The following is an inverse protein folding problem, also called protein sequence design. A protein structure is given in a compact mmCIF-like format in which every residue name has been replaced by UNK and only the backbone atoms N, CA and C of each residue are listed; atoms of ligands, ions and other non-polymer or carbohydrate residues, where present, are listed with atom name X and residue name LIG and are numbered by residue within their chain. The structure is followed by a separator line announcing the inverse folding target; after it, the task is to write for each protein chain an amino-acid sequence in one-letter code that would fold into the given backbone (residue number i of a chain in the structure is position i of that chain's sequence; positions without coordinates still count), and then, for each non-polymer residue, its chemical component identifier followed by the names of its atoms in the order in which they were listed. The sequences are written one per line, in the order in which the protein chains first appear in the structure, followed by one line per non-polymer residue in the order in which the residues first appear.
data_IF_967277409868
#
_entry.id   IF_967277409868
#
_cell.length_a   1.000
_cell.length_b   1.000
_cell.length_c   1.000
_cell.angle_alpha   90.00
_cell.angle_beta   90.00
_cell.angle_gamma   90.00
#
_symmetry.space_group_name_H-M   'P 1'
#
loop_
_entity.id
_entity.type
_entity.pdbx_description
1 polymer ?
#
# COMPACT_ATOMS: atom_id res chain seq x y z
N UNK A 1 -4.21 4.78 47.87
CA UNK A 1 -3.53 4.64 46.52
C UNK A 1 -2.69 4.34 46.67
N UNK A 2 -1.24 3.30 46.98
CA UNK A 2 -0.52 3.10 46.64
C UNK A 2 0.58 3.41 45.47
N UNK A 3 0.79 3.96 44.90
CA UNK A 3 1.56 4.41 43.55
C UNK A 3 2.99 3.77 43.63
N UNK A 4 3.28 3.03 43.43
CA UNK A 4 4.78 1.99 43.47
C UNK A 4 5.34 1.74 42.22
N UNK A 5 6.39 1.96 42.54
CA UNK A 5 7.21 0.76 40.78
C UNK A 5 6.63 -0.26 40.48
N UNK A 6 6.00 -1.10 41.16
CA UNK A 6 5.13 -2.49 41.05
C UNK A 6 3.16 -2.18 40.57
N UNK A 7 3.18 -0.98 40.51
CA UNK A 7 1.73 -0.61 40.02
C UNK A 7 1.55 -1.32 39.23
N UNK A 8 2.06 -1.18 37.74
CA UNK A 8 1.98 -1.77 36.67
C UNK A 8 1.84 -2.91 36.13
N UNK A 9 3.23 -3.74 36.88
CA UNK A 9 2.99 -4.82 36.65
C UNK A 9 1.85 -6.01 38.00
N UNK A 10 1.33 -5.38 38.50
CA UNK A 10 0.53 -5.98 39.49
C UNK A 10 -1.11 -5.68 38.74
N UNK A 11 -0.92 -4.61 37.90
CA UNK A 11 -2.34 -4.45 37.36
C UNK A 11 -2.50 -4.75 35.76
N UNK A 12 -1.11 -5.06 34.83
CA UNK A 12 -1.24 -4.98 33.67
C UNK A 12 -2.09 -5.69 33.03
N UNK A 13 -2.61 -6.28 33.02
CA UNK A 13 -4.26 -7.16 32.60
C UNK A 13 -5.42 -5.88 32.40
N UNK A 14 -5.49 -5.19 33.46
CA UNK A 14 -6.39 -4.27 33.64
C UNK A 14 -5.43 -2.68 33.02
N UNK A 15 -4.66 -2.37 32.93
CA UNK A 15 -3.42 -1.60 32.31
C UNK A 15 -3.77 -1.15 30.99
N UNK A 16 -2.94 -2.67 30.35
CA UNK A 16 -2.34 -2.76 29.46
C UNK A 16 -3.64 -4.11 28.86
N UNK A 17 -4.46 -3.97 28.19
CA UNK A 17 -5.38 -5.13 27.85
C UNK A 17 -4.66 -5.73 26.43
N UNK A 18 -5.03 -6.87 26.65
CA UNK A 18 -4.53 -7.37 25.11
C UNK A 18 -4.87 -7.11 23.92
N UNK A 19 -4.48 -6.27 22.75
CA UNK A 19 -4.77 -6.15 21.56
C UNK A 19 -5.94 -6.60 20.99
N UNK A 20 -6.94 -5.94 20.48
CA UNK A 20 -8.11 -6.52 19.74
C UNK A 20 -7.98 -6.18 18.58
N UNK A 21 -8.57 -7.87 17.72
CA UNK A 21 -8.67 -7.33 16.11
C UNK A 21 -9.62 -6.02 16.09
N UNK A 22 -8.83 -5.46 14.73
CA UNK A 22 -9.97 -4.02 13.96
C UNK A 22 -11.19 -4.68 14.08
N UNK A 23 -12.07 -4.11 14.41
CA UNK A 23 -13.20 -4.42 14.18
C UNK A 23 -13.81 -3.27 12.52
N UNK A 24 -14.83 -3.86 12.50
CA UNK A 24 -15.47 -3.45 10.93
C UNK A 24 -15.95 -1.73 10.67
N UNK A 25 -16.02 -1.40 11.82
CA UNK A 25 -16.29 -0.29 11.97
C UNK A 25 -14.93 0.56 11.86
N UNK A 26 -13.35 -0.07 12.21
CA UNK A 26 -12.26 0.80 12.15
C UNK A 26 -12.06 0.59 10.76
N UNK A 27 -12.14 -0.50 9.94
CA UNK A 27 -11.72 -0.99 8.39
C UNK A 27 -12.51 0.32 7.64
N UNK A 28 -13.84 0.05 7.80
CA UNK A 28 -14.61 1.06 7.39
C UNK A 28 -15.00 2.44 6.92
N UNK A 29 -14.13 3.07 8.65
CA UNK A 29 -13.12 4.48 8.59
C UNK A 29 -12.37 4.77 7.98
N UNK A 30 -11.17 3.64 7.55
CA UNK A 30 -9.93 3.95 7.13
C UNK A 30 -10.28 3.91 5.52
N UNK A 31 -11.00 2.91 5.36
CA UNK A 31 -11.42 2.62 3.74
C UNK A 31 -11.83 3.95 3.51
N UNK A 32 -12.90 4.74 4.12
CA UNK A 32 -13.45 5.89 3.69
C UNK A 32 -12.26 7.10 3.74
N UNK A 33 -11.82 7.60 4.34
CA UNK A 33 -10.61 7.99 4.80
C UNK A 33 -9.34 8.10 4.09
N UNK A 34 -9.25 6.53 3.10
CA UNK A 34 -8.23 6.73 2.02
C UNK A 34 -9.07 7.04 0.51
N UNK A 35 -10.55 6.68 0.28
CA UNK A 35 -11.37 7.17 -0.81
C UNK A 35 -11.08 8.56 -0.58
N UNK A 36 -11.46 9.74 0.51
CA UNK A 36 -11.89 10.83 0.81
C UNK A 36 -10.31 11.71 0.41
N UNK A 37 -9.10 10.95 0.40
CA UNK A 37 -7.67 11.32 0.68
C UNK A 37 -7.88 11.74 -1.04
N UNK A 38 -8.12 10.26 -1.92
CA UNK A 38 -7.77 10.11 -3.36
C UNK A 38 -8.73 11.09 -3.68
N UNK A 39 -9.82 11.52 -3.59
CA UNK A 39 -10.89 12.69 -4.44
C UNK A 39 -10.14 14.08 -4.09
N UNK A 40 -9.39 14.22 -2.82
CA UNK A 40 -9.11 15.42 -2.65
C UNK A 40 -7.82 15.74 -3.69
N UNK A 41 -6.39 14.77 -4.22
CA UNK A 41 -5.85 14.43 -4.76
C UNK A 41 -6.18 14.95 -6.14
N UNK A 42 -7.13 14.21 -6.54
CA UNK A 42 -7.74 14.30 -8.13
C UNK A 42 -8.48 15.70 -8.34
N UNK A 43 -9.00 16.47 -7.50
CA UNK A 43 -9.45 18.18 -7.53
C UNK A 43 -8.04 19.01 -7.56
N UNK A 44 -7.11 18.45 -6.86
CA UNK A 44 -6.56 19.27 -7.21
C UNK A 44 -6.09 19.89 -8.58
N UNK A 45 -5.59 18.49 -9.35
CA UNK A 45 -5.51 18.73 -10.73
C UNK A 45 -5.95 18.86 -11.51
N UNK A 46 -7.76 19.27 -11.41
CA UNK A 46 -8.77 19.61 -12.91
C UNK A 46 -9.46 20.92 -12.09
N UNK A 47 -9.06 22.17 -13.16
CA UNK A 47 -10.39 23.24 -12.57
C UNK A 47 -11.76 22.95 -12.88
N UNK A 48 -11.91 22.09 -13.19
CA UNK A 48 -13.23 21.66 -14.24
C UNK A 48 -14.54 20.56 -13.23
N UNK A 49 -15.43 21.62 -12.68
CA UNK A 49 -15.38 20.88 -11.63
C UNK A 49 -17.09 20.13 -12.10
N UNK A 50 -16.86 20.00 -13.29
CA UNK A 50 -17.93 19.37 -14.14
C UNK A 50 -17.36 17.98 -14.63
N UNK A 51 -15.93 17.42 -14.63
CA UNK A 51 -15.09 16.57 -15.45
C UNK A 51 -15.17 15.30 -14.84
N UNK A 52 -16.12 14.30 -15.57
CA UNK A 52 -16.76 13.23 -14.76
C UNK A 52 -15.28 12.22 -14.71
N UNK A 53 -14.08 11.94 -15.43
CA UNK A 53 -12.83 12.27 -14.78
C UNK A 53 -12.47 12.48 -13.67
N UNK A 54 -12.64 13.10 -13.48
CA UNK A 54 -12.32 14.11 -12.05
C UNK A 54 -13.12 13.48 -11.05
N UNK A 55 -14.08 13.00 -10.80
CA UNK A 55 -15.29 12.29 -9.86
C UNK A 55 -14.43 11.22 -9.75
N UNK A 56 -13.56 10.94 -9.05
CA UNK A 56 -12.96 9.45 -7.88
C UNK A 56 -14.35 9.18 -7.70
N UNK A 57 -15.34 8.65 -7.85
CA UNK A 57 -16.40 7.80 -8.33
C UNK A 57 -16.67 6.35 -8.35
N UNK A 58 -15.52 5.94 -9.05
CA UNK A 58 -15.72 4.29 -9.48
C UNK A 58 -16.45 4.28 -10.58
N UNK A 59 -16.87 5.49 -11.65
CA UNK A 59 -17.97 4.96 -12.55
C UNK A 59 -17.24 4.53 -13.72
N UNK A 60 -17.98 3.63 -14.30
CA UNK A 60 -17.77 2.18 -15.26
C UNK A 60 -19.52 2.60 -16.18
N UNK A 61 -19.01 2.44 -17.42
CA UNK A 61 -20.16 2.37 -18.55
C UNK A 61 -21.02 0.76 -18.18
N UNK A 62 -20.18 -0.19 -18.19
CA UNK A 62 -21.05 -1.71 -17.80
C UNK A 62 -20.82 -2.17 -16.58
N UNK A 63 -20.94 -1.70 -15.97
CA UNK A 63 -21.14 -2.22 -14.29
C UNK A 63 -20.06 -1.54 -13.22
N UNK A 64 -20.58 -2.13 -12.04
CA UNK A 64 -19.84 -1.37 -10.71
C UNK A 64 -18.82 -1.72 -10.93
N UNK A 65 -17.81 -0.37 -10.29
CA UNK A 65 -16.52 -0.27 -10.10
C UNK A 65 -16.27 -1.09 -8.50
N UNK A 66 -15.27 -2.17 -8.39
CA UNK A 66 -14.81 -3.17 -7.38
C UNK A 66 -13.68 -2.68 -6.85
N UNK A 67 -13.31 -2.70 -6.22
CA UNK A 67 -11.67 -2.34 -5.66
C UNK A 67 -11.56 -3.45 -4.49
N UNK A 68 -10.22 -3.57 -4.02
CA UNK A 68 -9.86 -4.69 -2.93
C UNK A 68 -8.87 -3.58 -2.47
N UNK A 69 -8.71 -3.56 -1.08
CA UNK A 69 -8.34 -2.93 0.09
C UNK A 69 -7.34 -3.92 1.02
N UNK A 70 -5.98 -4.19 1.14
CA UNK A 70 -5.32 -5.01 2.02
C UNK A 70 -5.22 -4.24 3.02
N UNK A 71 -5.63 -4.11 4.18
CA UNK A 71 -4.95 -3.48 5.40
C UNK A 71 -4.53 -4.43 6.57
N UNK A 72 -3.45 -4.26 7.35
CA UNK A 72 -2.45 -5.58 8.22
C UNK A 72 -2.78 -4.20 9.62
N UNK A 73 -3.09 -5.32 10.19
CA UNK A 73 -3.16 -4.90 11.72
C UNK A 73 -2.27 -4.83 12.67
N UNK A 74 -0.83 -4.21 12.79
CA UNK A 74 0.04 -3.88 13.26
C UNK A 74 0.01 -4.58 15.02
N UNK A 75 -1.35 -4.06 15.38
CA UNK A 75 -1.11 -4.90 17.05
C UNK A 75 -1.77 -5.93 17.16
N UNK A 76 -2.43 -7.01 16.03
CA UNK A 76 -3.24 -8.18 15.97
C UNK A 76 -2.46 -9.24 16.57
N UNK A 77 -2.43 -9.33 17.90
CA UNK A 77 -1.84 -10.57 18.14
C UNK A 77 -2.22 -12.36 17.59
N UNK A 78 -1.28 -12.46 16.71
CA UNK A 78 -2.19 -13.92 16.20
C UNK A 78 -0.51 -13.76 14.55
N UNK A 79 -0.73 -15.52 14.79
CA UNK A 79 0.38 -15.83 13.75
C UNK A 79 0.05 -15.62 11.86
N UNK A 80 -1.49 -15.10 11.82
CA UNK A 80 -1.49 -14.21 10.16
C UNK A 80 -1.60 -12.65 10.68
N UNK A 81 -1.06 -12.19 11.23
CA UNK A 81 -0.78 -11.06 11.32
C UNK A 81 -1.51 -9.63 10.96
N UNK A 82 -2.96 -10.47 11.46
CA UNK A 82 -4.43 -9.33 11.45
C UNK A 82 -4.77 -8.68 9.67
N UNK A 83 -4.46 -9.30 8.71
CA UNK A 83 -4.70 -9.52 7.67
C UNK A 83 -6.09 -8.99 7.06
N UNK A 84 -6.50 -8.11 6.58
CA UNK A 84 -7.82 -7.81 6.26
C UNK A 84 -7.88 -7.67 4.74
N UNK A 85 -8.57 -8.38 4.04
CA UNK A 85 -9.55 -7.90 2.48
C UNK A 85 -10.54 -6.88 2.44
N UNK A 86 -10.53 -5.85 2.46
CA UNK A 86 -11.82 -5.58 2.28
C UNK A 86 -12.13 -4.86 0.95
N UNK A 87 -13.43 -5.48 0.35
CA UNK A 87 -13.96 -5.19 -0.85
C UNK A 87 -14.63 -3.84 -0.57
N UNK A 88 -14.39 -2.96 -1.49
CA UNK A 88 -15.59 -1.85 -1.70
C UNK A 88 -16.01 -1.60 -3.61
N UNK A 89 -17.46 -1.82 -3.27
CA UNK A 89 -18.36 -1.67 -4.44
C UNK A 89 -18.59 -0.11 -4.65
N UNK A 90 -18.50 0.66 -5.66
CA UNK A 90 -19.01 2.38 -5.33
C UNK A 90 -20.83 2.37 -6.19
N UNK A 91 -20.86 2.64 -5.13
CA UNK A 91 -22.58 3.04 -5.93
C UNK A 91 -22.50 5.02 -6.06
N UNK A 92 -23.74 5.24 -6.64
CA UNK A 92 -23.89 6.74 -6.43
C UNK A 92 -24.07 7.46 -5.23
N UNK A 93 -24.28 6.51 -4.26
CA UNK A 93 -25.22 6.72 -2.92
C UNK A 93 -23.64 7.16 -1.56
N UNK A 94 -22.81 6.03 -2.10
CA UNK A 94 -22.04 5.73 -1.33
C UNK A 94 -21.10 4.30 -1.60
N UNK A 95 -21.25 3.59 -0.74
CA UNK A 95 -20.64 2.28 -1.41
C UNK A 95 -20.50 1.07 -0.52
N UNK A 96 -20.80 -0.36 -0.61
CA UNK A 96 -21.04 -1.45 -0.35
C UNK A 96 -19.81 -2.30 -0.30
N UNK A 97 -19.31 -2.46 1.73
CA UNK A 97 -18.52 -3.03 1.80
C UNK A 97 -18.71 -4.39 1.95
N UNK A 98 -17.63 -4.98 2.10
CA UNK A 98 -17.59 -6.30 2.08
C UNK A 98 -15.99 -6.70 2.74
N UNK A 99 -16.45 -7.52 3.88
CA UNK A 99 -15.55 -7.95 4.83
C UNK A 99 -15.43 -9.47 4.86
N UNK A 100 -14.96 -10.20 4.31
CA UNK A 100 -14.71 -11.25 4.44
C UNK A 100 -15.67 -12.19 3.94
N UNK A 101 -16.49 -11.54 3.48
CA UNK A 101 -17.83 -11.85 2.65
C UNK A 101 -19.23 -11.35 3.53
N UNK A 102 -18.79 -10.57 4.51
CA UNK A 102 -19.79 -9.50 5.04
C UNK A 102 -20.00 -8.86 4.68
N UNK A 103 -21.74 -8.31 3.82
CA UNK A 103 -21.71 -7.49 2.96
C UNK A 103 -22.24 -6.18 3.73
N UNK A 104 -21.85 -4.94 4.21
CA UNK A 104 -22.93 -3.71 4.71
C UNK A 104 -22.20 -2.19 3.44
N UNK A 105 -23.61 -1.92 3.60
CA UNK A 105 -24.27 -0.54 3.19
C UNK A 105 -23.12 0.24 3.78
N UNK A 106 -22.09 1.06 3.11
CA UNK A 106 -21.06 2.31 4.20
C UNK A 106 -21.54 3.50 3.06
N UNK A 107 -22.24 4.59 4.11
CA UNK A 107 -22.16 6.07 3.66
C UNK A 107 -20.99 7.22 4.27
N UNK A 108 -20.71 7.89 3.66
CA UNK A 108 -20.12 9.12 4.61
C UNK A 108 -21.35 10.18 5.05
N UNK A 109 -21.54 10.10 6.36
CA UNK A 109 -22.49 11.48 6.34
C UNK A 109 -22.03 12.55 6.93
N UNK A 110 -20.85 12.84 7.40
CA UNK A 110 -19.79 14.13 7.41
C UNK A 110 -18.45 13.78 7.91
N UNK A 111 -17.67 14.95 7.02
CA UNK A 111 -16.19 14.80 6.93
C UNK A 111 -15.56 16.06 7.37
N UNK A 112 -14.91 16.34 8.43
CA UNK A 112 -14.48 17.72 8.55
C UNK A 112 -12.79 17.09 9.57
N UNK A 113 -11.89 17.52 8.53
CA UNK A 113 -10.34 17.58 8.71
C UNK A 113 -10.07 15.48 8.80
N UNK A 114 -9.67 14.90 10.62
CA UNK A 114 -9.44 13.73 10.55
C UNK A 114 -10.46 13.33 11.09
N UNK A 115 -11.94 13.99 11.46
CA UNK A 115 -12.76 13.48 11.94
C UNK A 115 -14.04 13.07 10.51
N UNK A 116 -14.24 11.40 10.77
CA UNK A 116 -15.13 11.15 9.79
C UNK A 116 -16.54 10.11 10.72
N UNK A 117 -17.73 11.07 9.81
CA UNK A 117 -19.34 9.92 10.40
C UNK A 117 -19.53 9.23 9.33
N UNK A 118 -19.66 8.26 9.94
CA UNK A 118 -19.74 7.14 8.78
C UNK A 118 -21.11 6.22 9.07
N UNK A 119 -21.82 5.70 8.29
CA UNK A 119 -23.20 4.59 8.56
C UNK A 119 -22.71 3.34 8.07
N UNK A 120 -22.95 2.30 8.52
CA UNK A 120 -22.43 1.13 8.33
C UNK A 120 -23.57 0.29 8.23
N UNK A 121 -24.28 -0.28 7.10
CA UNK A 121 -25.54 -1.10 7.84
C UNK A 121 -26.60 0.01 8.17
N UNK A 122 -27.40 -0.32 9.37
CA UNK A 122 -27.84 0.31 10.45
C UNK A 122 -27.12 1.52 10.98
N UNK A 123 -25.87 0.77 11.25
CA UNK A 123 -25.26 1.65 12.71
C UNK A 123 -24.32 2.64 12.28
N UNK A 124 -24.97 3.98 12.86
CA UNK A 124 -23.76 5.27 12.71
C UNK A 124 -23.06 4.74 13.60
N UNK A 125 -21.75 5.42 13.20
CA UNK A 125 -20.38 6.00 14.35
C UNK A 125 -19.73 6.51 13.47
N UNK A 126 -18.98 6.92 14.39
CA UNK A 126 -18.00 8.23 14.63
C UNK A 126 -16.78 7.82 15.06
N UNK A 127 -15.67 8.83 14.35
CA UNK A 127 -14.02 8.37 14.64
C UNK A 127 -13.19 9.04 13.68
N UNK A 128 -12.36 9.26 14.37
CA UNK A 128 -11.10 9.92 14.18
C UNK A 128 -9.96 9.08 13.16
N UNK A 129 -9.74 9.42 11.97
CA UNK A 129 -8.88 8.94 11.49
C UNK A 129 -7.28 10.03 10.85
N UNK A 130 -6.67 9.27 11.16
CA UNK A 130 -4.83 10.33 10.91
C UNK A 130 -4.62 9.41 10.18
N UNK A 131 -3.79 9.62 8.76
CA UNK A 131 -2.80 9.02 7.35
C UNK A 131 -1.46 9.57 8.07
N UNK A 132 -0.51 8.82 8.29
CA UNK A 132 1.00 8.86 8.10
C UNK A 132 1.74 7.73 7.48
N UNK A 133 2.18 8.32 5.99
CA UNK A 133 1.82 7.11 4.83
C UNK A 133 1.74 6.27 4.85
N UNK A 134 1.76 5.05 5.17
CA UNK A 134 0.95 4.07 4.86
C UNK A 134 0.09 3.50 6.05
N UNK A 135 0.40 4.47 7.12
CA UNK A 135 -0.63 3.54 8.68
C UNK A 135 -1.54 4.26 8.37
N UNK A 136 -2.37 4.27 9.05
CA UNK A 136 -3.78 4.65 9.20
C UNK A 136 -4.30 4.58 11.13
N UNK A 137 -3.98 5.56 11.44
CA UNK A 137 -4.44 5.59 13.20
C UNK A 137 -6.03 5.73 13.36
N UNK A 138 -6.70 5.11 13.08
CA UNK A 138 -8.03 4.93 13.75
C UNK A 138 -8.20 4.70 15.24
N UNK A 139 -8.88 5.93 15.83
CA UNK A 139 -9.94 6.22 16.74
C UNK A 139 -11.41 6.22 16.89
N UNK A 140 -11.47 5.22 17.64
CA UNK A 140 -13.40 4.64 17.54
C UNK A 140 -13.93 4.26 18.62
N UNK A 141 -14.81 4.51 19.03
CA UNK A 141 -16.02 3.82 20.70
C UNK A 141 -14.04 4.19 22.09
N UNK A 142 -13.59 4.81 21.93
CA UNK A 142 -12.62 4.42 22.58
C UNK A 142 -11.38 4.18 22.99
N UNK A 143 -11.19 3.35 21.28
CA UNK A 143 -10.18 2.25 21.34
C UNK A 143 -9.25 2.85 20.18
N UNK A 144 -7.91 2.31 19.70
CA UNK A 144 -6.71 2.98 18.87
C UNK A 144 -6.54 1.52 18.13
N UNK A 145 -6.89 1.89 17.15
CA UNK A 145 -6.03 0.99 15.87
C UNK A 145 -5.47 1.75 14.68
N UNK A 146 -4.42 0.93 14.64
CA UNK A 146 -3.09 1.03 13.62
C UNK A 146 -3.01 0.20 12.30
N UNK A 147 -3.90 0.43 11.27
CA UNK A 147 -3.62 -0.65 9.75
C UNK A 147 -2.56 0.22 9.24
N UNK A 148 -1.47 -0.63 8.94
CA UNK A 148 -1.09 -0.33 7.43
C UNK A 148 -1.80 -1.05 6.72
N UNK A 149 -2.01 -0.15 5.16
CA UNK A 149 -2.31 -0.42 4.20
C UNK A 149 -1.63 -0.50 2.97
N UNK A 150 -0.84 -1.58 2.26
CA UNK A 150 -0.39 -1.65 1.32
C UNK A 150 -0.71 -1.40 -0.27
N UNK A 151 -0.61 -0.36 -0.49
CA UNK A 151 -0.98 0.55 -2.09
C UNK A 151 -0.09 -0.78 -3.07
N UNK A 152 -1.06 -1.26 -3.87
CA UNK A 152 -0.25 -2.44 -5.06
C UNK A 152 0.61 -0.68 -5.87
N UNK A 153 0.10 0.00 -5.93
CA UNK A 153 0.65 0.53 -7.07
C UNK A 153 1.74 1.38 -6.98
N UNK A 154 2.06 1.67 -5.41
CA UNK A 154 2.91 2.40 -4.70
C UNK A 154 4.19 1.52 -4.79
N UNK A 155 4.09 0.29 -4.62
CA UNK A 155 5.17 -1.21 -4.31
C UNK A 155 4.92 -1.82 -5.92
N UNK A 156 4.65 -1.42 -6.53
CA UNK A 156 4.74 -1.86 -8.39
C UNK A 156 6.11 -1.85 -9.15
N UNK A 157 7.02 -0.61 -8.98
CA UNK A 157 8.59 -0.97 -9.08
C UNK A 157 9.30 -1.60 -8.25
N UNK A 158 8.62 -1.34 -6.25
CA UNK A 158 9.68 -1.55 -5.54
C UNK A 158 9.80 -3.57 -5.29
N UNK A 159 8.40 -4.17 -6.07
CA UNK A 159 9.03 -5.32 -6.10
C UNK A 159 10.37 -6.23 -6.97
N UNK A 160 9.73 -5.49 -7.96
CA UNK A 160 11.34 -6.08 -8.86
C UNK A 160 12.52 -5.81 -8.13
N UNK A 161 12.72 -4.43 -7.16
CA UNK A 161 13.58 -3.75 -6.47
C UNK A 161 14.61 -5.07 -4.98
N UNK A 162 13.25 -5.45 -4.35
CA UNK A 162 13.39 -6.33 -3.17
C UNK A 162 13.97 -7.57 -3.28
N UNK A 163 13.75 -7.88 -4.95
CA UNK A 163 14.24 -9.40 -5.34
C UNK A 163 15.81 -9.73 -5.67
N UNK A 164 16.61 -9.19 -5.23
CA UNK A 164 17.79 -9.30 -5.44
C UNK A 164 18.45 -10.18 -6.34
N UNK A 165 17.88 -9.79 -7.51
CA UNK A 165 17.93 -9.98 -8.90
C UNK A 165 17.00 -8.85 -10.14
N UNK A 166 18.04 -8.04 -10.45
CA UNK A 166 17.70 -7.32 -11.56
C UNK A 166 17.12 -8.26 -12.66
N UNK A 167 16.11 -7.95 -13.32
CA UNK A 167 15.99 -8.99 -14.81
C UNK A 167 15.71 -7.77 -16.04
N UNK A 168 15.78 -8.55 -17.25
CA UNK A 168 15.59 -8.31 -18.30
C UNK A 168 14.05 -7.87 -18.69
N UNK A 169 13.60 -6.55 -18.79
CA UNK A 169 12.05 -6.09 -18.90
C UNK A 169 11.64 -6.90 -20.36
N UNK A 170 12.22 -7.06 -20.71
CA UNK A 170 11.56 -7.57 -22.28
C UNK A 170 13.03 -9.06 -22.96
N UNK A 171 12.52 -9.64 -24.19
CA UNK A 171 13.63 -10.44 -24.61
C UNK A 171 14.48 -9.20 -25.27
N UNK A 172 15.73 -9.46 -25.79
CA UNK A 172 16.80 -8.63 -26.20
C UNK A 172 18.35 -8.96 -26.14
N UNK A 173 19.81 -7.93 -26.44
CA UNK A 173 20.96 -8.21 -26.52
C UNK A 173 21.29 -7.30 -25.32
N UNK A 174 22.25 -7.93 -24.77
CA UNK A 174 22.80 -6.90 -23.39
C UNK A 174 23.90 -6.12 -24.19
N UNK A 175 24.09 -4.91 -24.31
CA UNK A 175 24.98 -4.19 -25.64
C UNK A 175 26.52 -3.21 -24.61
N UNK A 176 25.72 -3.15 -23.32
CA UNK A 176 27.11 -2.88 -22.07
C UNK A 176 26.83 -3.29 -20.92
N UNK A 177 27.93 -3.83 -20.37
CA UNK A 177 27.85 -3.73 -18.51
C UNK A 177 28.97 -2.74 -18.26
N UNK A 178 28.39 -2.08 -17.40
CA UNK A 178 28.99 -0.55 -16.66
C UNK A 178 29.39 -1.28 -15.30
N UNK A 179 29.06 -2.10 -14.86
CA UNK A 179 29.58 -2.49 -13.39
C UNK A 179 30.38 -3.79 -13.29
N UNK A 180 30.73 -4.61 -12.25
CA UNK A 180 31.73 -5.17 -12.18
C UNK A 180 30.82 -5.87 -10.86
N UNK A 181 31.64 -7.16 -10.72
CA UNK A 181 30.93 -8.19 -9.55
C UNK A 181 31.67 -7.50 -8.37
N UNK A 182 31.19 -7.39 -7.25
CA UNK A 182 31.61 -6.98 -5.46
C UNK A 182 31.86 -4.92 -5.92
N UNK A 183 31.68 -4.35 -6.96
CA UNK A 183 30.65 -2.78 -7.04
C UNK A 183 30.33 -2.34 -6.39
N UNK A 184 30.24 -1.34 -4.96
CA UNK A 184 28.90 -0.49 -4.71
C UNK A 184 28.86 0.52 -6.20
N UNK A 185 27.47 0.24 -5.67
CA UNK A 185 27.07 1.18 -6.45
C UNK A 185 25.81 2.38 -5.80
N UNK A 186 25.15 4.09 -6.57
CA UNK A 186 24.38 4.51 -5.66
C UNK A 186 22.87 4.27 -6.85
N UNK A 187 21.95 4.26 -6.32
CA UNK A 187 20.42 4.60 -6.48
C UNK A 187 20.39 5.58 -8.22
N UNK A 188 20.25 4.57 -9.30
CA UNK A 188 20.33 4.98 -10.52
C UNK A 188 21.27 5.21 -11.06
N UNK A 189 22.62 4.41 -10.87
CA UNK A 189 23.58 4.46 -11.31
C UNK A 189 23.19 3.16 -12.64
N UNK A 190 23.81 3.71 -13.90
CA UNK A 190 23.43 2.60 -14.85
C UNK A 190 24.45 1.54 -14.46
N UNK A 191 23.77 0.16 -14.64
CA UNK A 191 23.99 -1.13 -14.17
C UNK A 191 24.78 -2.06 -15.39
N UNK A 192 23.58 -2.00 -16.31
CA UNK A 192 23.62 -3.21 -17.80
C UNK A 192 22.80 -2.30 -19.11
N UNK A 193 23.39 -2.04 -20.04
CA UNK A 193 22.18 -1.69 -21.16
C UNK A 193 22.14 -2.62 -22.14
N UNK A 194 20.82 -3.31 -22.31
CA UNK A 194 20.47 -3.98 -22.74
C UNK A 194 19.58 -3.13 -24.55
N UNK A 195 19.94 -3.47 -25.70
CA UNK A 195 19.03 -3.47 -26.99
C UNK A 195 17.89 -4.28 -27.04
N UNK A 196 16.34 -3.98 -27.02
CA UNK A 196 15.65 -4.56 -27.45
C UNK A 196 14.60 -3.63 -28.43
N UNK A 197 14.14 -4.57 -29.61
CA UNK A 197 13.45 -3.84 -30.67
C UNK A 197 13.87 -2.49 -31.21
N UNK A 198 15.18 -2.52 -31.21
CA UNK A 198 15.62 -1.51 -31.86
C UNK A 198 16.33 -0.10 -30.89
N UNK A 199 15.62 -0.28 -29.97
CA UNK A 199 15.61 0.84 -28.62
C UNK A 199 16.73 0.28 -27.51
N UNK A 200 17.74 1.23 -26.72
CA UNK A 200 18.82 1.01 -25.48
C UNK A 200 17.78 1.35 -24.43
N UNK A 201 17.68 -0.22 -23.49
CA UNK A 201 17.45 -0.38 -21.95
C UNK A 201 18.04 0.02 -21.18
N UNK A 202 18.62 1.08 -20.07
CA UNK A 202 19.25 1.13 -19.65
C UNK A 202 18.54 0.54 -17.74
N UNK A 203 18.98 -0.67 -17.68
CA UNK A 203 18.98 -0.89 -16.21
C UNK A 203 19.67 -0.37 -15.18
N UNK A 204 19.25 0.47 -14.52
CA UNK A 204 19.83 1.45 -13.22
C UNK A 204 19.56 0.19 -12.16
N UNK A 205 20.55 1.38 -11.16
CA UNK A 205 20.51 0.38 -9.38
C UNK A 205 19.07 1.41 -8.65
N UNK A 206 17.85 0.63 -8.14
CA UNK A 206 17.33 0.43 -7.54
C UNK A 206 17.56 1.60 -6.28
N UNK A 207 18.24 0.90 -5.46
CA UNK A 207 18.71 1.93 -3.99
C UNK A 207 20.29 1.57 -4.35
N UNK A 208 20.88 2.15 -3.12
CA UNK A 208 22.27 2.24 -3.07
C UNK A 208 22.57 0.46 -2.40
N UNK A 209 23.47 0.01 -2.77
CA UNK A 209 23.96 -1.44 -2.58
C UNK A 209 25.29 -1.48 -3.45
N UNK A 210 25.18 -3.11 -3.36
CA UNK A 210 26.44 -4.08 -4.07
C UNK A 210 26.07 -5.27 -5.19
N UNK A 211 26.69 -4.81 -6.57
CA UNK A 211 26.43 -6.13 -7.19
C UNK A 211 27.50 -7.44 -6.70
N UNK A 212 26.73 -8.03 -6.52
CA UNK A 212 27.25 -9.68 -5.99
C UNK A 212 27.03 -10.33 -7.54
N UNK A 213 26.99 -10.43 -8.64
CA UNK A 213 27.31 -10.98 -9.29
C UNK A 213 26.71 -10.91 -10.72
N UNK A 214 27.30 -10.59 -11.85
CA UNK A 214 27.44 -10.16 -13.41
C UNK A 214 26.91 -11.68 -14.16
N UNK A 215 25.37 -11.94 -14.40
CA UNK A 215 25.04 -13.62 -14.82
C UNK A 215 25.15 -13.23 -16.82
N UNK A 216 24.82 -12.03 -17.08
CA UNK A 216 25.32 -11.81 -18.74
C UNK A 216 26.95 -11.19 -18.87
N UNK A 217 27.35 -11.31 -20.51
CA UNK A 217 28.25 -10.37 -20.78
C UNK A 217 27.52 -9.78 -22.02
N UNK A 218 28.83 -8.74 -22.45
CA UNK A 218 28.15 -7.94 -23.60
C UNK A 218 27.81 -9.06 -24.77
N UNK A 219 26.87 -8.97 -25.78
CA UNK A 219 26.93 -9.67 -26.59
C UNK A 219 25.88 -10.86 -26.26
N UNK A 220 25.51 -11.39 -25.15
CA UNK A 220 24.70 -12.23 -24.73
C UNK A 220 22.89 -11.98 -25.13
N UNK A 221 22.20 -12.95 -25.86
CA UNK A 221 20.82 -12.65 -26.29
C UNK A 221 19.88 -13.09 -24.71
N UNK A 222 19.17 -11.99 -23.85
CA UNK A 222 18.75 -12.54 -23.08
C UNK A 222 17.04 -12.67 -23.44
N UNK A 223 16.12 -13.54 -22.43
CA UNK A 223 14.93 -13.85 -22.72
C UNK A 223 13.92 -12.82 -21.99
N UNK A 224 12.70 -12.66 -21.80
CA UNK A 224 12.09 -12.19 -20.81
C UNK A 224 12.03 -12.55 -19.26
N UNK A 225 12.35 -11.20 -18.35
CA UNK A 225 12.35 -11.83 -17.18
C UNK A 225 13.98 -12.20 -16.66
N UNK A 226 14.30 -12.39 -17.67
CA UNK A 226 16.02 -13.64 -17.16
C UNK A 226 16.64 -12.39 -16.01
N UNK A 227 17.34 -12.82 -15.26
CA UNK A 227 18.09 -12.21 -14.27
C UNK A 227 19.47 -12.07 -14.60
N UNK A 228 19.40 -10.20 -15.32
CA UNK A 228 20.92 -9.93 -15.06
C UNK A 228 21.83 -9.89 -14.52
N UNK A 229 21.65 -9.52 -13.15
CA UNK A 229 22.59 -9.48 -11.97
C UNK A 229 22.33 -9.84 -10.58
N UNK A 230 22.84 -10.09 -9.84
CA UNK A 230 22.29 -10.10 -8.44
C UNK A 230 22.83 -8.94 -7.53
N UNK A 231 22.24 -8.33 -6.96
CA UNK A 231 22.08 -7.10 -6.26
C UNK A 231 21.68 -7.29 -4.98
N UNK A 232 22.24 -6.62 -3.66
CA UNK A 232 22.62 -6.60 -2.52
C UNK A 232 22.20 -4.80 -2.24
N UNK A 233 20.74 -4.49 -1.24
CA UNK A 233 20.63 -3.23 -1.04
C UNK A 233 21.66 -3.04 0.27
N UNK A 234 22.12 -1.97 0.39
CA UNK A 234 22.79 -1.44 1.53
C UNK A 234 21.61 -1.49 2.97
#
# INVERSE_FOLDING_TARGET
ADLDTGLIERNQESLLPASKAAPSGALALAAVALTEAEKGHSRGASRVQADPWGQAQGWRLNGDYRRFLSFTDEHAAGQDGGAYNVGLVYHPQGWELDIEGNKQALTLLAHAGAAYSIRLGEQSMHGNVRRDGELFHVFTNGEHHTLSYQDPMAHAGEAEAAGGRLTAPMPGKVVAVMVDAGQEVKKGEPLVIMEAMKMEHTIAAPSDGLVEEVLYAVGDQVADGAPLLAFKAA
#
